data_IF_607078524470
#
_entry.id   IF_607078524470
#
_cell.length_a   1.000
_cell.length_b   1.000
_cell.length_c   1.000
_cell.angle_alpha   90.00
_cell.angle_beta   90.00
_cell.angle_gamma   90.00
#
_symmetry.space_group_name_H-M   'P 1'
#
loop_
_entity.id
_entity.type
_entity.pdbx_description
1 polymer ?
#
# COMPACT_ATOMS: atom_id res chain seq x y z
N UNK A 1 -9.08 -18.46 -0.35
CA UNK A 1 -9.31 -17.91 -1.59
C UNK A 1 -7.76 -17.30 -1.88
N UNK A 2 -7.55 -17.37 -3.17
CA UNK A 2 -5.54 -16.81 -2.70
C UNK A 2 -6.01 -15.42 -3.44
N UNK A 3 -5.46 -14.29 -2.49
CA UNK A 3 -5.60 -12.79 -2.90
C UNK A 3 -4.84 -12.68 -4.28
N UNK A 4 -5.59 -12.77 -5.38
CA UNK A 4 -5.07 -12.17 -6.54
C UNK A 4 -4.79 -10.88 -6.68
N UNK A 5 -3.81 -10.27 -6.95
CA UNK A 5 -2.91 -8.91 -7.00
C UNK A 5 -3.53 -8.63 -8.16
N UNK A 6 -4.38 -7.32 -7.86
CA UNK A 6 -5.13 -6.64 -8.92
C UNK A 6 -4.63 -5.54 -9.10
N UNK A 7 -4.18 -5.08 -10.55
CA UNK A 7 -3.16 -3.90 -10.68
C UNK A 7 -4.01 -2.57 -10.90
N UNK A 8 -4.30 -1.57 -10.35
CA UNK A 8 -4.58 -0.55 -10.94
C UNK A 8 -3.74 0.10 -12.08
N UNK A 9 -4.26 0.68 -13.07
CA UNK A 9 -4.13 0.73 -14.52
C UNK A 9 -3.91 2.49 -14.60
N UNK A 10 -3.01 3.21 -14.15
CA UNK A 10 -2.87 4.30 -14.45
C UNK A 10 -2.32 4.57 -15.84
N UNK A 11 -2.90 4.96 -16.71
CA UNK A 11 -2.64 5.06 -18.46
C UNK A 11 -1.17 5.57 -18.51
N UNK A 12 -0.50 4.78 -19.36
CA UNK A 12 0.86 5.60 -19.40
C UNK A 12 1.73 5.18 -18.41
N UNK A 13 1.97 4.47 -17.26
CA UNK A 13 2.86 4.13 -16.01
C UNK A 13 3.44 2.67 -16.76
N UNK A 14 4.90 2.85 -16.94
CA UNK A 14 5.83 0.71 -17.32
C UNK A 14 5.72 0.78 -15.47
N UNK A 15 4.91 -0.61 -14.73
CA UNK A 15 5.69 -0.99 -13.95
C UNK A 15 6.71 -1.92 -13.55
N UNK A 16 7.65 -2.46 -13.09
CA UNK A 16 8.42 -3.57 -12.19
C UNK A 16 8.17 -4.06 -10.73
N UNK A 17 7.83 -5.16 -11.00
CA UNK A 17 7.17 -5.96 -10.19
C UNK A 17 8.44 -6.93 -9.59
N UNK A 18 8.54 -7.32 -7.78
CA UNK A 18 9.46 -8.02 -7.47
C UNK A 18 8.18 -8.73 -6.67
N UNK A 19 8.37 -10.24 -7.20
CA UNK A 19 7.61 -11.11 -6.90
C UNK A 19 8.67 -12.50 -6.44
N UNK A 20 8.28 -13.25 -5.02
CA UNK A 20 8.42 -14.37 -4.67
C UNK A 20 8.24 -15.64 -5.61
N UNK A 21 7.40 -15.61 -6.22
CA UNK A 21 6.38 -17.16 -6.87
C UNK A 21 6.14 -15.77 -7.91
N UNK A 22 6.13 -15.70 -9.25
CA UNK A 22 5.94 -15.12 -10.37
C UNK A 22 4.65 -15.85 -11.22
N UNK A 23 4.14 -17.39 -10.49
CA UNK A 23 2.78 -18.11 -10.83
C UNK A 23 1.89 -16.94 -10.17
N UNK A 24 1.70 -16.57 -9.51
CA UNK A 24 0.95 -15.57 -8.34
C UNK A 24 0.15 -14.57 -9.67
N UNK A 25 0.82 -13.91 -10.43
CA UNK A 25 0.33 -12.92 -11.07
C UNK A 25 -0.70 -13.52 -12.02
N UNK A 26 -1.33 -12.73 -12.22
CA UNK A 26 -2.42 -13.14 -13.70
C UNK A 26 -1.77 -12.88 -14.63
N UNK A 27 -2.25 -13.68 -15.79
CA UNK A 27 -1.42 -13.83 -17.24
C UNK A 27 -1.12 -12.29 -18.00
N UNK A 28 -2.71 -11.35 -18.06
CA UNK A 28 -2.99 -10.50 -18.55
C UNK A 28 -1.92 -9.41 -17.47
N UNK A 29 -1.99 -9.54 -16.52
CA UNK A 29 -0.79 -8.26 -15.54
C UNK A 29 0.39 -8.26 -16.22
N UNK A 30 1.43 -9.66 -16.20
CA UNK A 30 2.66 -10.02 -16.56
C UNK A 30 2.55 -9.49 -18.20
N UNK A 31 2.13 -9.06 -19.07
CA UNK A 31 2.08 -8.40 -20.25
C UNK A 31 2.62 -7.13 -20.61
N UNK A 32 2.35 -6.51 -19.29
CA UNK A 32 2.63 -4.99 -19.59
C UNK A 32 3.26 -4.54 -17.86
N UNK A 33 3.92 -5.87 -17.66
CA UNK A 33 4.37 -5.41 -16.24
C UNK A 33 6.47 -6.21 -16.38
N UNK A 34 7.28 -5.40 -16.12
CA UNK A 34 8.34 -6.19 -15.82
C UNK A 34 8.33 -6.98 -14.52
N UNK A 35 8.43 -8.04 -14.46
CA UNK A 35 8.77 -9.14 -13.45
C UNK A 35 9.49 -9.56 -13.03
N UNK A 36 10.40 -9.44 -12.02
CA UNK A 36 11.59 -10.27 -11.44
C UNK A 36 10.99 -10.82 -10.18
N UNK A 37 11.74 -12.24 -9.99
CA UNK A 37 11.60 -13.07 -8.72
C UNK A 37 12.73 -12.83 -7.53
N UNK A 38 12.00 -12.87 -6.75
CA UNK A 38 13.21 -12.52 -5.65
C UNK A 38 12.09 -12.14 -4.18
N UNK A 39 12.99 -11.98 -3.55
CA UNK A 39 12.99 -11.31 -1.78
C UNK A 39 12.91 -10.64 -1.82
N UNK A 40 12.15 -9.33 -0.81
CA UNK A 40 12.24 -8.05 -0.63
C UNK A 40 12.96 -7.84 0.47
N UNK A 41 13.00 -9.01 1.48
CA UNK A 41 14.37 -9.26 2.57
C UNK A 41 15.58 -9.42 2.24
N UNK A 42 15.60 -9.70 1.21
CA UNK A 42 17.11 -9.69 0.55
C UNK A 42 17.46 -9.00 -0.20
N UNK A 43 18.60 -7.63 0.01
CA UNK A 43 18.76 -6.27 -0.60
C UNK A 43 19.09 -6.54 -1.89
N UNK A 44 19.96 -7.37 -2.49
CA UNK A 44 19.68 -7.74 -3.95
C UNK A 44 18.86 -7.70 -4.61
N UNK A 45 17.93 -8.51 -4.19
CA UNK A 45 16.97 -8.78 -5.08
C UNK A 45 15.96 -7.24 -5.36
N UNK A 46 15.67 -6.86 -4.41
CA UNK A 46 15.35 -5.62 -4.36
C UNK A 46 15.93 -4.17 -5.04
N UNK A 47 17.41 -4.03 -5.49
CA UNK A 47 18.38 -3.23 -5.95
C UNK A 47 17.97 -3.78 -7.74
N UNK A 48 17.68 -5.23 -7.75
CA UNK A 48 17.13 -5.38 -8.91
C UNK A 48 16.30 -4.57 -10.22
N UNK A 49 14.83 -4.27 -9.04
CA UNK A 49 14.25 -3.23 -9.52
C UNK A 49 13.94 -1.92 -9.21
N UNK A 50 14.88 -1.35 -8.86
CA UNK A 50 15.20 -0.15 -8.63
C UNK A 50 15.60 0.73 -10.13
N UNK A 51 16.42 0.34 -11.15
CA UNK A 51 16.92 0.94 -11.66
C UNK A 51 15.98 1.86 -12.93
N UNK A 52 15.93 2.73 -13.05
CA UNK A 52 15.47 3.79 -13.90
C UNK A 52 13.66 3.65 -13.00
N UNK A 53 13.86 3.33 -11.69
CA UNK A 53 12.50 3.92 -11.28
C UNK A 53 12.05 5.31 -10.92
N UNK A 54 10.90 6.01 -11.31
CA UNK A 54 10.69 7.27 -10.85
C UNK A 54 10.05 7.65 -9.11
N UNK A 55 9.32 6.14 -8.76
CA UNK A 55 8.86 6.00 -7.45
C UNK A 55 8.66 4.68 -7.07
N UNK A 56 8.01 4.27 -5.53
CA UNK A 56 7.97 2.82 -5.50
C UNK A 56 6.54 3.15 -4.38
N UNK A 57 6.29 2.05 -4.77
CA UNK A 57 5.03 1.71 -4.43
C UNK A 57 5.08 0.29 -3.16
N UNK A 58 4.78 0.73 -1.93
CA UNK A 58 4.83 -0.27 -0.91
C UNK A 58 3.80 -1.34 -0.79
N UNK A 59 2.93 -2.44 -1.14
CA UNK A 59 2.02 -3.07 -0.50
C UNK A 59 2.36 -4.49 0.02
N UNK A 60 3.39 -4.37 0.83
CA UNK A 60 3.60 -5.55 1.52
C UNK A 60 2.44 -6.02 2.74
N UNK A 61 2.92 -7.20 2.77
CA UNK A 61 1.67 -8.19 3.58
C UNK A 61 2.02 -9.42 3.98
N UNK A 62 1.16 -10.12 5.65
CA UNK A 62 1.91 -10.90 5.79
C UNK A 62 0.45 -12.34 5.45
N UNK A 63 -0.44 -11.61 4.42
CA UNK A 63 -1.63 -12.22 4.55
C UNK A 63 -2.68 -12.32 5.37
N UNK A 64 -2.80 -13.91 5.98
CA UNK A 64 -3.82 -14.61 6.82
C UNK A 64 -2.91 -14.64 8.23
N UNK A 65 -1.41 -14.49 7.53
CA UNK A 65 -0.85 -14.74 9.18
C UNK A 65 -0.77 -13.76 9.64
N UNK A 66 -1.28 -13.66 11.36
CA UNK A 66 -0.79 -12.76 12.10
C UNK A 66 0.18 -13.02 13.34
N UNK A 67 0.93 -14.02 13.26
CA UNK A 67 2.02 -14.17 14.16
C UNK A 67 3.28 -12.84 13.98
N UNK A 68 3.71 -12.80 14.78
CA UNK A 68 5.14 -12.04 15.24
C UNK A 68 6.00 -12.50 13.60
N UNK A 69 6.32 -11.30 13.24
CA UNK A 69 7.00 -11.52 11.81
C UNK A 69 8.07 -9.97 11.57
N UNK A 70 9.19 -10.17 11.05
CA UNK A 70 10.17 -8.68 10.95
C UNK A 70 9.96 -8.68 9.52
N UNK A 71 9.15 -9.40 8.58
CA UNK A 71 9.46 -9.27 7.29
C UNK A 71 9.29 -8.19 6.03
N UNK A 72 7.98 -7.21 6.86
CA UNK A 72 7.54 -6.09 6.54
C UNK A 72 8.61 -4.69 6.39
N UNK A 73 8.96 -4.44 7.98
CA UNK A 73 9.75 -4.09 8.70
C UNK A 73 11.41 -3.73 7.87
N UNK A 74 11.65 -5.04 7.94
CA UNK A 74 13.03 -5.35 6.78
C UNK A 74 12.93 -5.36 5.78
N UNK A 75 11.90 -5.10 5.00
CA UNK A 75 11.73 -5.15 3.45
C UNK A 75 11.57 -3.47 2.90
N UNK A 76 10.71 -2.90 4.04
CA UNK A 76 10.69 -1.37 3.61
C UNK A 76 12.50 -0.83 3.98
N UNK A 77 13.03 -1.26 4.85
CA UNK A 77 15.12 -1.16 4.96
C UNK A 77 15.36 -1.33 3.76
N UNK A 78 15.25 -2.23 3.44
CA UNK A 78 15.89 -3.03 1.98
C UNK A 78 15.74 -1.81 0.89
N UNK A 79 14.39 -1.72 0.59
CA UNK A 79 13.62 -0.03 -0.13
C UNK A 79 13.73 0.91 0.41
N UNK A 80 14.39 1.27 1.28
CA UNK A 80 14.76 2.94 1.82
C UNK A 80 15.74 2.70 1.22
N UNK A 81 17.04 1.56 1.34
CA UNK A 81 18.29 2.39 1.55
C UNK A 81 18.63 1.89 0.00
N UNK A 82 17.87 1.16 -1.18
CA UNK A 82 18.19 0.62 -1.97
C UNK A 82 17.39 1.95 -3.14
N UNK A 83 16.55 2.69 -2.67
CA UNK A 83 16.19 4.07 -3.38
C UNK A 83 16.80 5.47 -3.08
N UNK A 84 17.42 5.24 -2.04
CA UNK A 84 18.92 5.86 -1.38
C UNK A 84 19.55 5.80 -2.66
N UNK A 85 20.45 4.56 -2.59
CA UNK A 85 21.52 4.41 -3.57
C UNK A 85 21.26 4.44 -5.45
N UNK A 86 20.43 4.09 -5.38
CA UNK A 86 20.07 4.71 -6.84
C UNK A 86 19.15 5.77 -7.33
N UNK A 87 18.83 6.80 -6.13
CA UNK A 87 18.39 8.25 -6.74
C UNK A 87 16.81 8.29 -6.74
N UNK A 88 16.55 6.88 -6.22
CA UNK A 88 14.71 7.20 -6.54
C UNK A 88 13.69 8.23 -5.25
N UNK A 89 13.12 9.05 -5.63
CA UNK A 89 12.87 10.10 -4.91
C UNK A 89 11.65 9.33 -4.25
N UNK A 90 10.70 9.41 -4.78
CA UNK A 90 9.17 9.03 -4.05
C UNK A 90 8.74 7.54 -3.95
N UNK A 91 7.96 7.57 -2.76
CA UNK A 91 7.49 6.23 -2.24
C UNK A 91 5.66 6.11 -1.59
N UNK A 92 5.03 5.80 -1.83
CA UNK A 92 4.04 5.90 -0.98
C UNK A 92 3.88 4.13 -0.21
N UNK A 93 3.13 4.02 0.88
CA UNK A 93 3.17 2.98 1.99
C UNK A 93 1.93 2.41 2.30
N UNK A 94 1.56 1.52 2.02
CA UNK A 94 0.49 0.72 2.72
C UNK A 94 0.65 0.18 4.16
N UNK A 95 -0.01 0.97 5.03
CA UNK A 95 0.00 0.43 6.20
C UNK A 95 -1.21 0.03 6.76
N UNK A 96 -1.63 0.64 7.82
CA UNK A 96 -3.05 0.18 8.63
C UNK A 96 -3.38 1.31 9.62
N UNK A 97 -4.74 2.12 9.27
CA UNK A 97 -5.83 2.98 10.09
C UNK A 97 -5.64 2.37 11.74
N UNK A 98 -5.04 0.98 12.00
CA UNK A 98 -4.51 1.08 13.15
C UNK A 98 -3.92 1.85 13.81
N UNK A 99 -2.89 2.63 13.24
CA UNK A 99 -1.64 3.17 13.23
C UNK A 99 -2.51 5.00 14.06
N UNK A 100 -3.72 5.30 13.99
CA UNK A 100 -4.18 6.20 14.35
C UNK A 100 -5.07 5.74 15.68
N UNK A 101 -4.91 3.93 16.17
CA UNK A 101 -5.92 3.83 16.92
C UNK A 101 -4.97 4.20 18.75
N UNK A 102 -5.63 4.29 19.84
CA UNK A 102 -5.48 4.14 20.78
C UNK A 102 -4.72 2.66 21.16
N UNK A 103 -3.61 2.51 21.20
CA UNK A 103 -3.10 0.64 21.51
C UNK A 103 -3.77 0.24 21.96
N UNK A 104 -4.58 0.66 23.37
CA UNK A 104 -5.11 -0.24 24.17
C UNK A 104 -6.60 -0.55 23.69
N UNK A 105 -7.01 -0.24 22.98
CA UNK A 105 -8.36 -0.45 21.64
C UNK A 105 -8.00 -1.20 20.63
N UNK A 106 -6.58 -1.95 20.23
CA UNK A 106 -6.34 -2.77 19.06
C UNK A 106 -6.53 -3.95 20.05
N UNK A 107 -7.44 -5.33 18.91
CA UNK A 107 -7.72 -6.36 19.09
C UNK A 107 -6.28 -7.11 19.40
N UNK A 108 -6.12 -7.93 20.13
CA UNK A 108 -4.73 -8.21 21.01
C UNK A 108 -4.05 -9.34 19.61
N UNK A 109 -5.12 -9.85 18.87
CA UNK A 109 -4.81 -10.53 17.65
C UNK A 109 -3.78 -9.91 16.39
N UNK A 110 -3.92 -8.68 16.52
CA UNK A 110 -3.39 -7.56 15.54
C UNK A 110 -1.81 -6.71 16.35
N UNK A 111 -1.41 -7.03 17.27
CA UNK A 111 -0.91 -6.58 18.08
C UNK A 111 0.61 -6.46 17.60
N UNK A 112 1.03 -8.04 16.90
CA UNK A 112 2.00 -8.53 16.29
C UNK A 112 2.22 -7.46 15.06
N UNK A 113 1.19 -7.52 14.29
CA UNK A 113 1.16 -6.84 12.66
C UNK A 113 1.07 -5.37 12.98
N UNK A 114 0.52 -4.50 13.99
CA UNK A 114 0.68 -3.36 14.79
C UNK A 114 1.82 -3.10 14.71
N UNK A 115 2.24 -3.65 15.93
CA UNK A 115 4.29 -3.16 15.99
C UNK A 115 5.11 -3.69 14.88
N UNK A 116 4.78 -3.98 13.58
CA UNK A 116 5.50 -4.03 12.88
C UNK A 116 5.06 -3.10 11.93
N UNK A 117 3.77 -2.53 11.65
CA UNK A 117 3.50 -1.19 10.46
C UNK A 117 4.06 -0.03 11.63
N UNK A 118 4.22 -0.39 12.67
CA UNK A 118 4.66 0.60 13.65
C UNK A 118 6.27 1.03 13.20
N UNK A 119 7.16 -0.11 13.12
CA UNK A 119 8.39 -0.03 13.17
C UNK A 119 8.52 0.15 11.83
N UNK A 120 7.50 0.00 10.64
CA UNK A 120 7.43 0.81 9.02
C UNK A 120 7.10 1.95 9.32
N UNK A 121 6.17 3.00 9.68
CA UNK A 121 6.44 4.15 9.45
C UNK A 121 7.25 5.18 9.89
N UNK A 122 7.66 4.74 11.45
CA UNK A 122 9.02 5.16 11.81
C UNK A 122 10.27 4.86 10.76
N UNK A 123 10.62 4.24 10.15
CA UNK A 123 11.25 4.17 9.40
C UNK A 123 11.09 5.08 8.06
N UNK A 124 9.98 4.70 7.55
CA UNK A 124 9.56 5.56 6.09
C UNK A 124 9.76 7.56 6.55
N UNK A 125 8.95 7.92 8.05
CA UNK A 125 8.70 8.78 8.33
C UNK A 125 10.36 10.06 8.93
N UNK A 126 11.24 8.88 9.31
CA UNK A 126 13.04 9.01 9.17
C UNK A 126 13.96 9.14 8.46
N UNK A 127 13.35 8.58 6.85
CA UNK A 127 13.90 8.65 5.78
C UNK A 127 14.14 9.62 5.52
N UNK A 128 14.48 9.90 4.24
CA UNK A 128 15.10 11.61 3.70
C UNK A 128 14.22 11.16 1.51
N UNK A 129 13.22 10.49 2.19
CA UNK A 129 12.38 10.09 0.84
C UNK A 129 11.01 11.05 0.79
N UNK A 130 10.67 11.39 -0.36
CA UNK A 130 9.33 11.78 -0.71
C UNK A 130 8.43 11.14 0.07
N UNK A 131 7.60 11.07 0.91
CA UNK A 131 7.03 9.61 1.47
C UNK A 131 5.52 10.27 1.53
N UNK A 132 4.68 9.26 1.78
CA UNK A 132 3.38 8.93 1.93
C UNK A 132 2.79 8.16 2.55
N UNK A 133 2.19 8.14 3.32
CA UNK A 133 1.77 6.71 4.45
C UNK A 133 0.34 6.23 4.35
N UNK A 134 -0.22 5.47 3.27
CA UNK A 134 -1.46 5.14 3.15
C UNK A 134 -2.21 4.42 4.53
N UNK A 135 -2.78 4.67 5.06
CA UNK A 135 -3.15 4.06 6.44
C UNK A 135 -5.03 3.92 6.19
N UNK A 136 -5.51 2.44 5.22
CA UNK A 136 -6.46 2.03 5.16
C UNK A 136 -7.25 1.40 6.32
N UNK A 137 -8.66 1.38 6.42
CA UNK A 137 -8.94 0.18 7.54
C UNK A 137 -9.48 -1.01 6.38
N UNK A 138 -10.18 -1.42 6.80
CA UNK A 138 -10.85 -2.74 6.51
C UNK A 138 -10.57 -2.80 4.56
N UNK A 139 -10.09 -3.37 4.06
CA UNK A 139 -10.00 -3.54 2.51
C UNK A 139 -10.54 -4.48 2.09
N UNK A 140 -11.40 -4.43 1.24
CA UNK A 140 -12.53 -5.15 1.15
C UNK A 140 -12.67 -5.77 -0.15
N UNK A 141 -12.51 -6.96 -0.55
CA UNK A 141 -12.60 -7.75 -1.61
C UNK A 141 -13.53 -7.86 -2.36
N UNK A 142 -14.85 -7.19 -2.50
CA UNK A 142 -16.17 -7.25 -3.39
C UNK A 142 -16.70 -5.47 -3.07
N UNK A 143 -15.92 -4.61 -2.35
CA UNK A 143 -16.42 -3.33 -2.83
C UNK A 143 -16.27 -2.94 -4.06
N UNK A 144 -16.77 -2.37 -4.70
CA UNK A 144 -17.21 -2.14 -6.12
C UNK A 144 -15.72 -0.82 -6.04
N UNK A 145 -15.55 -1.31 -7.83
CA UNK A 145 -14.35 0.35 -8.00
C UNK A 145 -15.15 1.74 -7.90
N UNK A 146 -14.94 2.39 -7.36
CA UNK A 146 -15.26 3.80 -7.07
C UNK A 146 -14.63 4.58 -8.53
N UNK A 147 -13.11 4.59 -8.94
CA UNK A 147 -12.93 5.24 -10.43
C UNK A 147 -11.94 6.01 -9.76
N UNK A 148 -11.76 6.28 -8.89
CA UNK A 148 -11.11 7.23 -7.82
C UNK A 148 -12.20 7.83 -6.95
N UNK A 149 -13.01 7.69 -6.93
CA UNK A 149 -13.94 8.15 -6.20
C UNK A 149 -14.26 8.09 -4.53
N UNK A 150 -13.14 8.49 -3.93
CA UNK A 150 -13.04 7.69 -2.67
C UNK A 150 -12.21 9.12 -1.61
N UNK A 151 -12.69 8.92 -0.75
CA UNK A 151 -12.55 10.15 0.61
C UNK A 151 -10.86 9.61 1.15
N UNK A 152 -10.13 10.88 1.18
CA UNK A 152 -8.83 10.95 2.14
C UNK A 152 -9.02 12.36 3.18
N UNK A 153 -7.77 11.76 4.10
CA UNK A 153 -8.45 12.60 5.63
C UNK A 153 -6.59 12.26 5.54
N UNK A 154 -5.80 13.74 6.17
CA UNK A 154 -4.27 13.50 6.23
C UNK A 154 -4.48 13.53 7.92
N UNK A 155 -3.52 12.76 8.55
CA UNK A 155 -2.87 12.80 9.94
C UNK A 155 -4.15 12.03 10.60
N UNK A 156 -5.12 11.87 10.36
CA UNK A 156 -6.36 11.39 10.94
C UNK A 156 -7.04 9.92 10.54
N UNK A 157 -8.17 9.30 11.08
CA UNK A 157 -8.62 8.23 10.71
C UNK A 157 -9.91 8.85 9.40
N UNK A 158 -9.72 8.19 8.18
CA UNK A 158 -11.14 7.96 7.48
C UNK A 158 -12.20 7.75 8.63
N UNK A 159 -13.34 8.45 7.88
CA UNK A 159 -14.62 8.09 8.47
C UNK A 159 -15.60 7.03 8.40
N UNK A 160 -15.40 6.41 6.92
CA UNK A 160 -15.58 4.98 6.96
C UNK A 160 -14.54 4.07 7.21
N UNK A 161 -15.13 3.07 8.10
CA UNK A 161 -14.50 1.47 8.09
C UNK A 161 -14.05 0.63 7.16
N UNK A 162 -14.34 1.16 5.49
CA UNK A 162 -13.75 0.22 4.44
C UNK A 162 -13.61 1.02 3.27
N UNK A 163 -12.30 0.16 2.65
CA UNK A 163 -12.22 1.00 1.47
C UNK A 163 -12.11 -0.28 0.64
N UNK A 164 -12.51 -0.38 -1.06
CA UNK A 164 -12.04 -1.01 -1.98
C UNK A 164 -10.46 -1.33 -1.97
N UNK A 165 -10.04 -2.59 -2.56
CA UNK A 165 -9.15 -2.84 -2.99
C UNK A 165 -8.37 -1.66 -4.00
N UNK A 166 -9.43 -1.35 -5.16
CA UNK A 166 -9.25 -1.06 -5.90
C UNK A 166 -9.13 0.39 -6.36
N UNK A 167 -9.87 0.75 -5.08
CA UNK A 167 -9.22 2.79 -4.97
C UNK A 167 -7.85 2.81 -4.02
N UNK A 168 -7.93 1.98 -2.85
CA UNK A 168 -6.48 1.92 -2.50
C UNK A 168 -5.64 1.94 -3.27
N UNK A 169 -5.71 0.59 -4.37
CA UNK A 169 -4.39 0.39 -5.57
C UNK A 169 -4.57 2.18 -6.41
N UNK A 170 -5.26 2.33 -6.67
CA UNK A 170 -5.84 4.00 -7.16
C UNK A 170 -4.94 4.58 -6.29
N UNK A 171 -5.47 5.44 -5.01
CA UNK A 171 -4.82 5.94 -4.40
C UNK A 171 -2.72 5.73 -3.63
N UNK A 172 -2.95 4.95 -3.64
CA UNK A 172 -1.30 4.20 -3.68
C UNK A 172 -0.04 4.97 -4.93
N UNK A 173 -0.95 4.48 -6.09
CA UNK A 173 -0.16 5.18 -7.32
C UNK A 173 -0.72 6.70 -7.28
N UNK A 174 -1.78 7.02 -7.28
CA UNK A 174 -1.78 8.67 -7.15
C UNK A 174 -0.88 9.43 -6.62
N UNK A 175 -0.49 8.88 -5.52
CA UNK A 175 0.61 9.59 -4.33
C UNK A 175 1.88 9.62 -4.84
N UNK A 176 2.35 8.99 -6.06
CA UNK A 176 3.57 9.15 -6.96
C UNK A 176 3.10 10.44 -7.46
N UNK A 177 2.28 11.03 -8.04
CA UNK A 177 2.13 11.93 -9.03
C UNK A 177 1.51 13.20 -8.65
N UNK A 178 1.07 13.30 -7.64
CA UNK A 178 1.01 14.77 -6.74
C UNK A 178 1.94 14.86 -5.40
N UNK A 179 1.78 15.95 -5.09
CA UNK A 179 2.50 16.79 -3.65
C UNK A 179 1.64 16.91 -2.78
N UNK A 180 -0.08 16.82 -3.08
CA UNK A 180 -0.89 16.70 -2.20
C UNK A 180 -0.64 15.78 -0.69
N UNK A 181 0.06 14.69 -0.73
CA UNK A 181 0.05 13.72 0.29
C UNK A 181 1.17 13.81 0.82
N UNK A 182 2.07 14.44 0.41
CA UNK A 182 4.00 14.52 1.05
C UNK A 182 3.69 14.82 2.37
N UNK A 183 4.18 13.51 3.29
CA UNK A 183 4.65 13.72 4.23
C UNK A 183 3.79 13.82 5.43
N UNK A 184 2.65 13.17 4.63
CA UNK A 184 0.95 13.05 5.48
C UNK A 184 0.48 11.57 5.67
N UNK A 185 0.40 11.30 6.72
CA UNK A 185 -0.54 9.83 6.94
C UNK A 185 -1.68 9.84 6.26
N UNK A 186 -2.39 9.12 5.01
CA UNK A 186 -3.32 9.46 4.98
C UNK A 186 -4.18 7.94 5.33
N UNK A 187 -5.57 8.76 5.91
CA UNK A 187 -6.60 7.49 6.47
C UNK A 187 -7.12 7.77 4.98
N UNK A 188 -7.57 6.47 4.41
CA UNK A 188 -8.64 6.54 2.84
C UNK A 188 -9.84 5.78 3.64
N UNK A 189 -11.25 6.10 2.74
CA UNK A 189 -11.91 4.97 2.68
C UNK A 189 -12.74 5.37 1.33
N UNK A 190 -13.76 3.91 0.87
CA UNK A 190 -14.64 4.30 -0.03
C UNK A 190 -15.95 5.55 0.35
N UNK A 191 -16.64 5.84 -0.55
CA UNK A 191 -17.13 6.84 -0.75
C UNK A 191 -18.53 6.15 0.53
N UNK A 192 -19.46 6.58 0.53
CA UNK A 192 -21.09 6.39 0.68
C UNK A 192 -21.69 6.19 -0.38
N UNK A 193 -22.34 4.73 0.22
CA UNK A 193 -23.29 4.37 -1.14
C UNK A 193 -24.20 5.62 -1.53
N UNK A 194 -24.98 5.60 -2.41
CA UNK A 194 -25.98 6.37 -2.73
C UNK A 194 -26.97 6.48 -1.74
N UNK A 195 -27.66 7.30 -1.50
CA UNK A 195 -28.65 7.16 -0.78
C UNK A 195 -30.06 6.36 -1.89
N UNK A 196 -30.68 5.82 -1.64
CA UNK A 196 -31.66 5.09 -1.96
C UNK A 196 -32.22 5.99 -2.39
N UNK A 197 -32.95 6.46 -3.57
CA UNK A 197 -33.97 7.35 -3.95
C UNK A 197 -35.54 6.75 -3.36
N UNK A 198 -35.65 7.22 -2.36
CA UNK A 198 -37.23 7.02 -1.88
C UNK A 198 -37.42 6.90 -3.20
N UNK A 199 -38.53 5.22 -3.65
CA UNK A 199 -39.11 5.42 -4.44
C UNK A 199 -40.74 5.87 -3.92
N UNK A 200 -41.08 6.68 -4.15
CA UNK A 200 -42.25 7.47 -4.32
C UNK A 200 -43.27 6.74 -4.75
N UNK A 201 -43.69 6.30 -3.87
CA UNK A 201 -45.28 5.40 -4.84
C UNK A 201 -46.20 6.25 -4.68
#
# INVERSE_FOLDING_TARGET
MNPKIQQVYIAGLKATVLVRDPSRLNGELAKDTTVIQGDVTNLEDVRKVMNGQDGVVVALGTRNQLDATTVMSHGLRNILLAMKEFGVPRISVCLSSFLFWDPAKLPAQFSHIHSEHVNMIQQLEASDREWVACLPPHIAANEPDNKGNYKVIHNENAPRRIVSKHDLGHFLVHCLMTDEHLSKRCGICSPEPPKEEEQKA
#
